data_IF_130892606889
#
_entry.id   IF_130892606889
#
_cell.length_a   1.000
_cell.length_b   1.000
_cell.length_c   1.000
_cell.angle_alpha   90.00
_cell.angle_beta   90.00
_cell.angle_gamma   90.00
#
_symmetry.space_group_name_H-M   'P 1'
#
loop_
_entity.id
_entity.type
_entity.pdbx_description
1 polymer ?
#
# COMPACT_ATOMS: atom_id res chain seq x y z
N UNK A 1 10.60 17.58 -14.66
CA UNK A 1 9.27 17.24 -13.61
C UNK A 1 8.56 18.65 -12.89
N UNK A 2 9.56 19.56 -13.22
CA UNK A 2 8.73 20.98 -12.60
C UNK A 2 8.86 21.14 -11.35
N UNK A 3 7.62 21.63 -10.59
CA UNK A 3 7.59 22.39 -8.61
C UNK A 3 7.59 20.77 -8.38
N UNK A 4 6.58 19.70 -9.15
CA UNK A 4 6.60 18.44 -8.27
C UNK A 4 7.77 17.28 -8.38
N UNK A 5 8.67 17.90 -9.62
CA UNK A 5 10.01 16.87 -9.45
C UNK A 5 11.03 17.54 -8.04
N UNK A 6 10.89 19.22 -8.10
CA UNK A 6 11.79 19.85 -6.89
C UNK A 6 11.22 19.67 -5.90
N UNK A 7 9.91 18.87 -5.27
CA UNK A 7 9.28 18.63 -4.10
C UNK A 7 9.74 17.03 -3.59
N UNK A 8 10.10 16.21 -4.51
CA UNK A 8 11.13 14.95 -4.50
C UNK A 8 11.91 15.11 -4.53
N UNK A 9 12.91 15.66 -5.07
CA UNK A 9 14.12 16.17 -4.66
C UNK A 9 14.27 16.23 -3.13
N UNK A 10 13.30 17.67 -3.02
CA UNK A 10 13.50 18.64 -1.38
C UNK A 10 13.17 17.23 -0.66
N UNK A 11 12.23 16.37 -0.70
CA UNK A 11 11.86 15.05 0.18
C UNK A 11 12.98 14.54 0.26
N UNK A 12 13.65 13.97 -1.10
CA UNK A 12 14.48 12.69 -1.05
C UNK A 12 15.90 13.70 -0.26
N UNK A 13 16.01 14.94 -0.25
CA UNK A 13 17.46 15.40 0.83
C UNK A 13 17.33 15.76 1.91
N UNK A 14 15.43 15.69 2.82
CA UNK A 14 15.53 15.91 3.98
C UNK A 14 15.61 14.35 4.73
N UNK A 15 15.15 13.64 3.73
CA UNK A 15 15.76 12.02 4.08
C UNK A 15 17.35 12.28 4.50
N UNK A 16 18.43 12.44 3.58
CA UNK A 16 19.70 12.96 3.67
C UNK A 16 20.08 13.19 4.93
N UNK A 17 19.71 14.64 4.88
CA UNK A 17 19.53 15.20 6.15
C UNK A 17 19.86 14.34 7.45
N UNK A 18 18.79 13.56 7.52
CA UNK A 18 18.42 13.04 8.16
C UNK A 18 18.92 11.70 8.78
N UNK A 19 19.72 10.93 7.91
CA UNK A 19 20.52 9.92 8.39
C UNK A 19 22.24 10.67 8.37
N UNK A 20 22.49 11.79 7.82
CA UNK A 20 23.68 12.88 8.11
C UNK A 20 23.45 12.66 9.44
N UNK A 21 22.64 13.69 10.02
CA UNK A 21 22.40 13.57 11.42
C UNK A 21 22.63 12.81 12.71
N UNK A 22 21.68 11.30 12.09
CA UNK A 22 22.04 10.18 12.71
C UNK A 22 23.51 9.46 12.74
N UNK A 23 24.22 9.57 11.80
CA UNK A 23 25.44 9.29 11.35
C UNK A 23 26.51 10.76 12.34
N UNK A 24 26.46 11.61 12.32
CA UNK A 24 27.05 12.53 12.86
C UNK A 24 26.96 12.45 15.04
N UNK A 25 25.78 11.90 15.31
CA UNK A 25 25.46 11.47 16.48
C UNK A 25 25.81 10.30 16.94
N UNK A 26 26.37 9.64 16.09
CA UNK A 26 26.58 8.04 15.73
C UNK A 26 25.46 6.86 16.74
N UNK A 27 24.26 7.13 15.94
CA UNK A 27 22.46 6.66 16.16
C UNK A 27 22.79 5.59 15.06
N UNK A 28 23.17 6.13 13.82
CA UNK A 28 23.08 5.21 12.32
C UNK A 28 22.55 3.45 12.92
N UNK A 29 23.69 3.07 13.42
CA UNK A 29 23.83 1.37 13.80
C UNK A 29 22.45 1.33 14.89
N UNK A 30 21.95 1.57 15.26
CA UNK A 30 20.65 1.60 16.74
C UNK A 30 19.86 2.07 15.84
N UNK A 31 19.17 2.66 14.93
CA UNK A 31 17.88 3.39 14.30
C UNK A 31 17.64 2.47 13.18
N UNK A 32 16.08 2.66 13.39
CA UNK A 32 15.48 1.83 12.48
C UNK A 32 14.77 2.91 11.68
N UNK A 33 14.85 2.85 10.67
CA UNK A 33 14.25 4.06 9.50
C UNK A 33 13.07 3.18 8.42
N UNK A 34 11.90 3.72 8.68
CA UNK A 34 10.93 3.34 7.48
C UNK A 34 10.23 4.62 7.08
N UNK A 35 10.73 4.60 6.00
CA UNK A 35 10.30 5.06 4.88
C UNK A 35 9.15 4.64 4.02
N UNK A 36 8.06 5.60 3.81
CA UNK A 36 6.78 5.26 3.25
C UNK A 36 5.94 6.21 2.52
N UNK A 37 4.53 6.07 1.83
CA UNK A 37 4.03 6.57 1.59
C UNK A 37 2.33 6.38 2.30
N UNK A 38 1.41 7.47 2.34
CA UNK A 38 0.37 6.85 2.89
C UNK A 38 -0.91 5.74 1.83
N UNK A 39 -0.44 6.61 0.74
CA UNK A 39 -1.58 6.01 -0.15
C UNK A 39 -0.66 6.13 -1.59
N UNK A 40 -1.39 5.94 -3.16
CA UNK A 40 -0.99 5.96 -4.40
C UNK A 40 -0.60 7.53 -4.70
N UNK A 41 0.10 7.95 -5.65
CA UNK A 41 0.23 9.15 -6.11
C UNK A 41 -0.78 9.32 -7.12
N UNK A 42 -1.27 11.21 -6.55
CA UNK A 42 -1.64 12.01 -7.39
C UNK A 42 -0.99 12.90 -8.07
N UNK A 43 -1.42 13.15 -9.32
CA UNK A 43 -0.31 13.80 -10.04
C UNK A 43 -1.36 15.48 -10.21
N UNK A 44 -2.05 15.31 -10.50
CA UNK A 44 -3.38 16.84 -9.98
C UNK A 44 -3.94 16.91 -9.27
N UNK A 45 -3.94 17.39 -7.74
CA UNK A 45 -4.52 17.50 -6.98
C UNK A 45 -5.10 19.11 -6.59
N UNK A 46 -5.00 19.44 -7.55
CA UNK A 46 -5.87 20.65 -8.34
C UNK A 46 -4.93 22.37 -7.80
N UNK A 47 -3.43 21.69 -7.60
CA UNK A 47 -2.83 22.90 -7.93
C UNK A 47 -2.22 23.33 -9.28
N UNK A 48 -2.00 24.78 -9.40
CA UNK A 48 -1.27 24.88 -10.52
C UNK A 48 0.14 25.09 -10.87
N UNK A 49 0.48 24.01 -10.73
CA UNK A 49 2.12 23.83 -11.05
C UNK A 49 2.44 22.88 -12.09
N UNK A 50 1.66 22.59 -12.99
CA UNK A 50 1.84 22.24 -14.71
C UNK A 50 2.29 20.92 -14.42
N UNK A 51 2.02 19.80 -13.31
CA UNK A 51 2.37 18.61 -12.76
C UNK A 51 2.05 17.15 -14.06
N UNK A 52 0.86 17.91 -14.47
CA UNK A 52 0.98 16.95 -15.78
C UNK A 52 1.48 17.09 -17.08
N UNK A 53 1.67 18.22 -16.80
CA UNK A 53 2.83 19.13 -18.47
C UNK A 53 4.04 18.95 -18.27
N UNK A 54 4.65 18.82 -17.54
CA UNK A 54 5.69 18.33 -16.83
C UNK A 54 5.99 16.97 -16.64
N UNK A 55 5.55 16.01 -16.56
CA UNK A 55 5.88 14.59 -16.04
C UNK A 55 6.78 14.16 -17.26
N UNK A 56 7.32 14.31 -18.03
CA UNK A 56 8.31 13.91 -19.52
C UNK A 56 8.19 12.75 -19.38
N UNK A 57 7.18 11.60 -19.39
CA UNK A 57 7.27 10.34 -19.95
C UNK A 57 7.24 9.83 -18.33
N UNK A 58 7.71 10.31 -16.80
CA UNK A 58 7.30 9.77 -15.63
C UNK A 58 6.02 9.36 -15.59
N UNK A 59 5.92 8.10 -15.16
CA UNK A 59 4.79 7.20 -14.38
C UNK A 59 4.81 6.99 -13.26
N UNK A 60 3.78 7.76 -12.53
CA UNK A 60 4.08 8.06 -11.09
C UNK A 60 3.66 7.06 -10.13
N UNK A 61 2.62 5.94 -10.67
CA UNK A 61 2.57 4.75 -10.08
C UNK A 61 3.16 3.60 -10.52
N UNK A 62 3.88 3.58 -11.55
CA UNK A 62 5.06 2.79 -12.30
C UNK A 62 3.83 2.33 -13.03
N UNK A 63 4.47 0.51 -12.93
CA UNK A 63 3.28 -0.27 -13.81
C UNK A 63 1.61 -0.32 -13.16
N UNK A 64 1.63 -0.14 -11.93
CA UNK A 64 0.14 -0.36 -11.27
C UNK A 64 -0.90 0.81 -12.62
N UNK A 65 -2.04 0.20 -12.63
CA UNK A 65 -3.05 0.68 -12.40
C UNK A 65 -3.71 1.43 -11.48
N UNK A 66 -4.36 2.68 -12.08
CA UNK A 66 -4.73 3.40 -10.77
C UNK A 66 -4.03 4.48 -10.17
N UNK A 67 -4.55 5.43 -9.42
CA UNK A 67 -3.60 6.33 -8.41
C UNK A 67 -4.08 6.16 -7.37
N UNK A 68 -3.74 7.41 -6.27
CA UNK A 68 -4.82 7.63 -5.07
C UNK A 68 -6.45 7.88 -5.14
N UNK A 69 -7.07 7.04 -4.55
CA UNK A 69 -8.30 7.39 -4.90
C UNK A 69 -8.68 5.88 -5.23
N UNK A 70 -8.18 5.16 -6.31
CA UNK A 70 -8.61 4.01 -6.99
C UNK A 70 -8.27 2.72 -5.87
N UNK A 71 -9.01 1.67 -6.06
CA UNK A 71 -9.65 0.52 -5.85
C UNK A 71 -8.36 -0.10 -6.18
N UNK A 72 -7.69 -0.08 -7.15
CA UNK A 72 -6.65 -0.80 -8.11
C UNK A 72 -5.22 -0.49 -7.35
N UNK A 73 -4.18 -1.92 -7.65
CA UNK A 73 -3.07 -1.15 -7.16
C UNK A 73 -2.38 -0.16 -6.98
N UNK A 74 -2.67 1.02 -7.81
CA UNK A 74 -1.45 1.96 -8.17
C UNK A 74 -2.43 3.25 -6.96
N UNK A 75 -3.65 2.81 -6.07
CA UNK A 75 -4.13 3.59 -5.17
C UNK A 75 -3.79 2.94 -4.12
N UNK A 76 -3.53 1.94 -3.69
CA UNK A 76 -2.90 1.46 -2.42
C UNK A 76 -1.52 0.98 -2.36
N UNK A 77 -0.99 0.28 -3.37
CA UNK A 77 0.87 -0.39 -3.14
C UNK A 77 1.24 1.13 -2.94
N UNK A 78 2.07 1.53 -2.01
CA UNK A 78 2.95 2.00 -2.02
C UNK A 78 4.32 1.57 -1.34
N UNK A 79 5.73 2.73 -1.72
CA UNK A 79 6.37 2.10 -1.50
C UNK A 79 7.02 1.82 -0.22
N UNK A 80 8.12 0.93 0.20
CA UNK A 80 8.43 0.91 2.00
C UNK A 80 9.69 0.54 1.61
N UNK A 81 10.87 1.56 2.29
CA UNK A 81 12.03 0.98 2.14
C UNK A 81 12.27 1.35 4.09
N UNK A 82 12.96 0.08 4.64
CA UNK A 82 13.59 0.06 6.00
C UNK A 82 15.27 0.29 5.80
N UNK A 83 15.50 0.79 6.73
CA UNK A 83 16.99 0.90 6.92
C UNK A 83 17.56 0.48 8.60
N UNK A 84 17.97 -0.52 8.60
CA UNK A 84 19.06 -0.73 10.38
C UNK A 84 19.90 -1.26 10.31
N UNK A 85 21.10 -0.81 10.14
CA UNK A 85 22.15 -1.36 9.91
C UNK A 85 22.99 -2.48 11.39
N UNK A 86 22.20 -2.40 12.16
CA UNK A 86 22.29 -3.41 13.32
C UNK A 86 22.08 -4.45 12.97
N UNK A 87 20.51 -4.79 12.22
CA UNK A 87 19.74 -5.62 12.37
C UNK A 87 19.30 -6.60 10.93
N UNK A 88 19.55 -5.44 9.74
CA UNK A 88 19.54 -5.98 8.75
C UNK A 88 21.08 -5.81 7.90
N UNK A 89 21.28 -7.03 8.08
CA UNK A 89 22.67 -7.54 7.30
C UNK A 89 23.14 -7.36 5.88
N UNK A 90 21.29 -8.36 4.96
CA UNK A 90 21.44 -8.14 4.16
C UNK A 90 21.21 -7.02 2.92
N UNK A 91 21.07 -6.44 1.95
CA UNK A 91 20.04 -5.06 1.15
C UNK A 91 19.47 -6.35 0.39
N UNK A 92 18.62 -5.88 -0.45
CA UNK A 92 17.59 -6.52 -1.68
C UNK A 92 16.71 -5.59 -1.78
N UNK A 93 15.31 -6.03 -2.71
CA UNK A 93 13.87 -6.27 -2.47
C UNK A 93 13.13 -7.22 -1.73
N UNK A 94 12.22 -7.06 -1.11
CA UNK A 94 11.41 -7.93 -1.05
C UNK A 94 9.89 -8.00 -1.89
N UNK A 95 9.34 -8.78 -2.35
CA UNK A 95 7.90 -8.98 -2.42
C UNK A 95 7.06 -9.39 -1.40
N UNK A 96 7.20 -9.74 -0.56
CA UNK A 96 6.55 -10.19 0.81
C UNK A 96 5.15 -9.00 0.52
N UNK A 97 3.73 -10.29 0.59
CA UNK A 97 2.27 -9.21 1.25
C UNK A 97 2.60 -8.44 2.06
N UNK A 98 2.60 -7.32 2.85
CA UNK A 98 2.94 -6.52 3.85
C UNK A 98 1.38 -4.95 3.90
N UNK A 99 1.21 -5.04 5.40
CA UNK A 99 0.05 -3.98 4.97
C UNK A 99 1.07 -2.80 6.02
N UNK A 100 0.79 -1.50 6.38
CA UNK A 100 0.60 -0.40 7.24
C UNK A 100 0.67 -0.89 8.60
N UNK A 101 -0.75 -1.43 8.75
CA UNK A 101 -1.58 -1.71 10.05
C UNK A 101 -0.62 -2.71 10.89
N UNK A 102 0.36 -3.37 9.91
CA UNK A 102 0.95 -4.59 11.07
C UNK A 102 2.20 -3.56 11.10
N UNK A 103 2.32 -2.47 11.56
CA UNK A 103 3.44 -1.99 12.03
C UNK A 103 3.08 -2.02 13.80
N UNK A 104 1.93 -1.37 13.70
CA UNK A 104 1.95 -1.49 15.24
C UNK A 104 2.09 -2.64 16.15
N UNK A 105 1.65 -3.85 15.69
CA UNK A 105 2.30 -5.33 16.46
C UNK A 105 3.67 -5.38 15.97
N UNK A 106 4.30 -5.22 15.03
CA UNK A 106 5.58 -5.43 15.17
C UNK A 106 6.39 -4.28 15.46
N UNK A 107 6.36 -3.12 15.77
CA UNK A 107 6.91 -2.41 16.53
C UNK A 107 6.85 -2.63 18.17
N UNK A 108 5.39 -3.27 17.93
CA UNK A 108 5.48 -3.45 19.63
C UNK A 108 6.40 -5.00 20.27
N UNK A 109 6.53 -5.52 19.35
CA UNK A 109 7.04 -6.87 19.37
C UNK A 109 8.67 -6.51 19.37
N UNK A 110 9.06 -5.69 18.45
CA UNK A 110 10.51 -5.06 18.88
C UNK A 110 11.11 -4.36 20.46
N UNK A 111 10.32 -3.50 20.97
CA UNK A 111 10.09 -3.52 22.23
C UNK A 111 10.02 -4.28 23.65
N UNK A 112 9.28 -5.12 23.31
CA UNK A 112 8.23 -6.70 24.04
C UNK A 112 7.35 -5.52 24.26
N UNK A 113 6.65 -4.88 23.91
CA UNK A 113 5.52 -4.30 24.92
C UNK A 113 4.45 -4.85 24.26
N UNK A 114 3.35 -5.37 25.46
CA UNK A 114 2.45 -5.71 25.96
C UNK A 114 1.58 -4.76 25.40
N UNK A 115 0.76 -4.65 24.06
CA UNK A 115 -0.67 -4.45 23.38
C UNK A 115 -1.53 -5.05 24.40
N UNK A 116 -2.52 -3.96 24.69
CA UNK A 116 -3.69 -3.85 25.26
C UNK A 116 -4.37 -5.18 24.42
N UNK A 117 -5.55 -6.04 24.79
CA UNK A 117 -6.70 -6.98 23.92
C UNK A 117 -7.41 -5.88 23.28
N UNK A 118 -7.60 -5.89 22.00
CA UNK A 118 -8.01 -5.27 20.89
C UNK A 118 -7.74 -3.85 20.62
N UNK A 119 -6.35 -3.77 21.00
CA UNK A 119 -5.86 -2.29 20.03
C UNK A 119 -5.25 -2.34 18.90
N UNK A 120 -5.32 -3.52 18.65
CA UNK A 120 -4.83 -3.67 17.23
C UNK A 120 -5.54 -5.07 16.59
N UNK A 121 -6.55 -5.12 16.51
CA UNK A 121 -7.37 -6.04 15.64
C UNK A 121 -7.00 -6.88 14.35
N UNK A 122 -6.59 -5.97 13.68
CA UNK A 122 -6.02 -6.38 12.47
C UNK A 122 -4.58 -6.30 12.12
N UNK A 123 -3.55 -5.80 13.05
CA UNK A 123 -2.29 -6.00 12.95
C UNK A 123 -1.82 -7.30 13.15
N UNK A 124 -0.94 -7.59 12.57
CA UNK A 124 0.25 -8.81 12.49
C UNK A 124 1.52 -8.62 12.62
N UNK A 125 2.12 -9.13 13.41
CA UNK A 125 3.76 -9.26 14.08
C UNK A 125 4.04 -9.36 12.70
N UNK A 126 4.99 -8.69 12.11
CA UNK A 126 5.54 -8.54 10.93
C UNK A 126 7.02 -8.27 11.11
N UNK A 127 7.68 -8.05 12.03
CA UNK A 127 9.25 -7.86 12.23
C UNK A 127 9.72 -8.43 11.54
N UNK A 128 9.73 -9.71 11.55
CA UNK A 128 10.58 -10.51 10.56
C UNK A 128 10.77 -10.30 9.16
N UNK A 129 9.80 -9.55 8.62
CA UNK A 129 9.52 -9.28 7.25
C UNK A 129 10.00 -8.20 7.23
N UNK A 130 9.75 -7.12 8.26
CA UNK A 130 10.57 -5.83 7.98
C UNK A 130 11.67 -5.30 7.52
N UNK A 131 12.48 -6.51 8.37
CA UNK A 131 13.66 -6.94 8.83
C UNK A 131 14.69 -8.01 7.97
N UNK A 132 14.05 -8.75 6.94
CA UNK A 132 14.31 -9.29 6.02
C UNK A 132 14.75 -10.72 6.66
N UNK A 133 14.38 -11.43 7.66
CA UNK A 133 14.58 -12.71 8.41
C UNK A 133 13.75 -13.40 7.89
N UNK A 134 12.45 -12.93 7.62
CA UNK A 134 10.72 -13.77 7.26
C UNK A 134 10.31 -13.27 6.04
N UNK A 135 9.95 -14.28 4.74
CA UNK A 135 9.63 -13.82 3.93
C UNK A 135 8.34 -14.40 3.37
N UNK A 136 7.23 -14.73 4.76
CA UNK A 136 5.89 -15.27 4.76
C UNK A 136 5.23 -14.36 4.29
N UNK A 137 4.52 -14.58 3.40
CA UNK A 137 3.29 -13.52 3.05
C UNK A 137 2.32 -13.12 3.96
N UNK A 138 1.79 -12.35 3.85
CA UNK A 138 0.26 -11.98 4.75
C UNK A 138 -0.92 -12.53 3.98
N UNK A 139 -1.65 -13.22 4.32
CA UNK A 139 -2.30 -14.12 4.21
C UNK A 139 -3.48 -13.62 2.98
N UNK A 140 -4.19 -12.23 3.59
CA UNK A 140 -4.85 -10.87 2.95
C UNK A 140 -4.68 -10.04 3.42
N UNK A 141 -5.34 -8.80 2.61
CA UNK A 141 -4.96 -7.81 2.93
C UNK A 141 -6.45 -7.29 2.48
N UNK A 142 -6.86 -6.17 3.54
CA UNK A 142 -8.74 -5.81 3.30
C UNK A 142 -8.25 -4.06 2.97
N UNK A 143 -8.23 -3.62 1.77
CA UNK A 143 -8.02 -2.10 1.46
C UNK A 143 -9.44 -1.52 1.26
N UNK A 144 -9.58 0.09 1.47
CA UNK A 144 -10.81 0.66 1.29
C UNK A 144 -10.35 1.59 -0.08
N UNK A 145 -11.52 1.80 -0.83
CA UNK A 145 -10.94 2.83 -2.27
C UNK A 145 -11.73 4.14 -1.29
N UNK A 146 -11.57 4.97 -2.33
CA UNK A 146 -12.79 6.09 -2.17
C UNK A 146 -13.92 5.60 -2.66
N UNK A 147 -15.21 6.31 -1.73
CA UNK A 147 -16.24 5.69 -1.90
C UNK A 147 -16.63 4.69 -1.42
N UNK A 148 -15.77 4.17 -0.11
CA UNK A 148 -15.91 2.96 0.56
C UNK A 148 -15.91 1.47 -0.25
N UNK A 149 -15.38 1.41 -1.49
CA UNK A 149 -15.24 0.22 -1.97
C UNK A 149 -14.21 -0.78 -1.23
N UNK A 150 -14.36 -2.03 -0.98
CA UNK A 150 -13.45 -2.75 -0.47
C UNK A 150 -12.89 -3.63 -1.79
N UNK A 151 -11.63 -3.88 -1.30
CA UNK A 151 -10.77 -5.23 -2.14
C UNK A 151 -10.37 -5.89 -1.00
N UNK A 152 -10.07 -7.42 -1.59
CA UNK A 152 -9.12 -8.13 -0.69
C UNK A 152 -8.06 -8.19 -1.95
N UNK A 153 -6.78 -8.33 -0.72
CA UNK A 153 -5.34 -8.47 -1.73
C UNK A 153 -4.98 -9.46 -1.03
N UNK A 154 -4.26 -11.14 -2.07
CA UNK A 154 -3.44 -12.10 -1.24
C UNK A 154 -2.42 -11.57 -2.66
N UNK A 155 -1.52 -12.61 -1.82
CA UNK A 155 0.02 -12.72 -3.17
C UNK A 155 -0.37 -12.80 -4.58
N UNK A 156 -1.66 -14.07 -4.84
CA UNK A 156 -2.16 -13.82 -6.37
C UNK A 156 -2.91 -13.52 -6.75
N UNK A 157 -3.94 -12.83 -5.97
CA UNK A 157 -5.22 -12.10 -6.56
C UNK A 157 -5.91 -10.92 -5.82
N UNK A 158 -6.62 -10.07 -6.40
CA UNK A 158 -7.01 -9.28 -6.17
C UNK A 158 -8.40 -9.13 -6.29
N UNK A 159 -9.11 -8.74 -5.21
CA UNK A 159 -10.89 -8.92 -5.88
C UNK A 159 -11.30 -7.35 -5.49
N UNK A 160 -12.00 -6.76 -5.73
CA UNK A 160 -13.04 -5.53 -5.50
C UNK A 160 -13.88 -5.29 -5.42
N UNK A 161 -15.15 -5.27 -4.82
CA UNK A 161 -16.41 -5.63 -4.48
C UNK A 161 -17.57 -4.60 -5.29
N UNK A 162 -18.03 -5.29 -5.77
CA UNK A 162 -19.36 -4.08 -6.30
C UNK A 162 -19.61 -3.09 -5.72
N UNK A 163 -19.65 -1.96 -6.23
CA UNK A 163 -19.94 -1.05 -5.45
C UNK A 163 -20.93 0.12 -6.68
N UNK A 164 -22.16 0.14 -6.16
CA UNK A 164 -23.57 0.89 -6.72
C UNK A 164 -23.16 2.46 -6.73
N UNK A 165 -22.01 2.90 -6.50
CA UNK A 165 -21.37 4.20 -6.89
C UNK A 165 -21.51 4.59 -8.38
N UNK A 166 -22.19 5.79 -8.72
CA UNK A 166 -21.74 5.76 -10.08
C UNK A 166 -20.22 6.44 -10.51
N UNK A 167 -19.40 6.95 -9.70
CA UNK A 167 -18.24 7.52 -9.85
C UNK A 167 -17.12 7.00 -9.82
N UNK A 168 -17.23 6.35 -11.17
CA UNK A 168 -16.22 5.15 -11.83
C UNK A 168 -14.93 6.23 -12.05
N UNK A 169 -14.84 7.48 -12.48
CA UNK A 169 -13.79 7.87 -12.62
C UNK A 169 -13.43 9.45 -12.11
N UNK A 170 -12.59 9.67 -11.54
CA UNK A 170 -12.11 11.31 -11.29
C UNK A 170 -11.92 12.07 -12.43
N UNK A 171 -12.67 13.16 -12.52
CA UNK A 171 -12.39 13.87 -13.76
C UNK A 171 -11.15 14.76 -13.54
N UNK A 172 -11.37 15.47 -12.52
CA UNK A 172 -10.23 16.65 -12.07
C UNK A 172 -9.25 15.89 -11.83
N UNK A 173 -9.03 15.01 -11.31
CA UNK A 173 -7.49 14.21 -11.23
C UNK A 173 -7.51 13.61 -12.49
N UNK A 174 -8.32 13.15 -12.95
CA UNK A 174 -7.52 11.92 -14.32
C UNK A 174 -7.55 10.40 -13.66
N UNK A 175 -8.61 10.17 -12.70
CA UNK A 175 -8.25 8.66 -12.07
C UNK A 175 -9.52 8.12 -11.95
N UNK A 176 -9.19 6.85 -12.51
CA UNK A 176 -9.52 5.56 -12.31
C UNK A 176 -10.02 5.00 -11.17
N UNK A 177 -11.23 5.05 -10.99
CA UNK A 177 -11.70 4.43 -9.52
C UNK A 177 -11.58 3.09 -9.08
N UNK A 178 -12.43 2.49 -10.30
CA UNK A 178 -12.37 1.17 -10.46
C UNK A 178 -13.56 0.35 -9.76
N UNK A 179 -14.59 1.41 -8.99
CA UNK A 179 -15.77 1.53 -8.72
C UNK A 179 -16.96 1.22 -9.91
N UNK A 180 -17.22 -0.33 -9.80
CA UNK A 180 -18.33 -0.70 -10.93
C UNK A 180 -18.99 -1.68 -9.97
N UNK A 181 -20.14 -1.81 -10.88
CA UNK A 181 -21.23 -2.93 -10.00
C UNK A 181 -21.38 -4.13 -10.55
N UNK A 182 -20.14 -4.82 -10.52
CA UNK A 182 -20.14 -6.18 -10.99
C UNK A 182 -18.61 -6.68 -9.91
N UNK A 183 -18.34 -7.38 -9.82
CA UNK A 183 -16.86 -8.36 -8.79
C UNK A 183 -16.27 -8.00 -10.01
N UNK A 184 -14.79 -7.60 -9.64
CA UNK A 184 -13.82 -7.76 -10.23
C UNK A 184 -12.62 -8.61 -9.66
N UNK A 185 -11.81 -9.49 -10.51
CA UNK A 185 -10.91 -10.10 -9.73
C UNK A 185 -9.67 -10.10 -11.21
N UNK A 186 -8.70 -10.34 -10.70
CA UNK A 186 -7.67 -9.89 -11.09
C UNK A 186 -6.25 -10.80 -10.57
N UNK A 187 -5.60 -11.20 -11.50
CA UNK A 187 -4.36 -12.34 -11.20
C UNK A 187 -3.07 -10.97 -11.42
N UNK A 188 -2.61 -11.22 -9.97
CA UNK A 188 -1.24 -10.10 -9.89
C UNK A 188 -0.02 -10.77 -9.96
N UNK A 189 -0.11 -11.60 -10.81
CA UNK A 189 1.40 -11.91 -10.74
C UNK A 189 2.08 -11.32 -12.20
N UNK A 190 0.95 -11.12 -12.88
CA UNK A 190 1.35 -9.93 -13.96
C UNK A 190 0.89 -8.29 -13.82
N UNK A 191 1.68 -7.56 -13.76
CA UNK A 191 1.64 -6.16 -13.18
C UNK A 191 0.81 -5.89 -14.27
N UNK A 192 -0.57 -5.30 -14.09
CA UNK A 192 -1.73 -4.68 -14.59
C UNK A 192 -2.77 -5.40 -14.21
N UNK A 193 -3.84 -5.14 -13.51
CA UNK A 193 -5.46 -5.15 -13.26
C UNK A 193 -6.07 -4.75 -14.22
N UNK A 194 -5.59 -5.22 -15.49
CA UNK A 194 -6.07 -4.88 -17.34
C UNK A 194 -7.35 -6.14 -17.31
N UNK A 195 -7.34 -7.14 -17.46
CA UNK A 195 -8.60 -7.97 -17.21
C UNK A 195 -9.24 -8.45 -16.37
N UNK A 196 -10.18 -8.31 -16.37
CA UNK A 196 -11.14 -8.94 -14.93
C UNK A 196 -11.79 -10.35 -15.42
N UNK A 197 -11.46 -11.35 -14.43
CA UNK A 197 -11.65 -12.65 -14.88
C UNK A 197 -12.49 -13.13 -13.78
N UNK A 198 -13.31 -12.96 -13.48
CA UNK A 198 -14.24 -12.68 -12.05
C UNK A 198 -14.89 -14.15 -12.48
N UNK A 199 -15.55 -13.85 -13.63
CA UNK A 199 -16.44 -14.93 -14.67
C UNK A 199 -15.81 -15.90 -14.87
N UNK A 200 -14.44 -16.10 -14.72
CA UNK A 200 -13.36 -17.60 -15.12
C UNK A 200 -13.53 -18.14 -14.35
N UNK A 201 -13.15 -18.07 -12.49
CA UNK A 201 -12.90 -18.22 -11.84
C UNK A 201 -13.94 -17.46 -10.30
N UNK A 202 -15.45 -18.06 -10.45
CA UNK A 202 -16.09 -17.86 -9.80
C UNK A 202 -16.14 -18.44 -8.26
N UNK A 203 -15.54 -19.74 -7.84
CA UNK A 203 -15.18 -20.20 -6.13
C UNK A 203 -13.70 -18.95 -5.88
N UNK A 204 -12.81 -18.23 -6.60
CA UNK A 204 -12.02 -17.40 -6.01
C UNK A 204 -12.54 -16.50 -5.73
N UNK A 205 -13.80 -15.66 -6.43
CA UNK A 205 -14.52 -14.61 -6.33
C UNK A 205 -15.34 -14.95 -5.21
N UNK A 206 -15.78 -16.14 -4.75
CA UNK A 206 -16.58 -16.49 -3.06
C UNK A 206 -15.70 -16.73 -2.21
N UNK A 207 -14.40 -17.05 -2.14
CA UNK A 207 -13.44 -16.98 -1.43
C UNK A 207 -13.02 -15.92 -0.98
N UNK A 208 -13.26 -15.16 -1.76
CA UNK A 208 -12.16 -13.58 -1.53
C UNK A 208 -13.10 -12.65 -0.87
N UNK A 209 -14.99 -12.44 -1.43
CA UNK A 209 -16.11 -11.92 -0.93
C UNK A 209 -15.88 -13.02 0.20
N UNK A 210 -15.98 -13.85 1.03
CA UNK A 210 -16.29 -14.38 1.96
C UNK A 210 -15.44 -14.11 3.36
N UNK A 211 -13.58 -13.60 3.19
CA UNK A 211 -13.06 -12.70 4.00
C UNK A 211 -13.80 -11.45 3.85
N UNK A 212 -14.11 -10.32 3.26
CA UNK A 212 -15.15 -9.28 3.52
C UNK A 212 -15.80 -9.32 4.54
N UNK A 213 -17.10 -10.83 4.11
CA UNK A 213 -17.84 -10.84 5.00
C UNK A 213 -17.48 -10.74 6.25
N UNK A 214 -16.15 -11.80 6.51
CA UNK A 214 -16.35 -12.05 7.87
C UNK A 214 -15.14 -10.83 8.56
N UNK A 215 -14.67 -10.04 7.90
CA UNK A 215 -14.09 -8.86 8.38
C UNK A 215 -15.21 -7.45 8.78
N UNK A 216 -16.25 -7.62 7.92
CA UNK A 216 -17.16 -7.00 8.06
C UNK A 216 -18.23 -7.40 9.39
N UNK A 217 -18.29 -8.51 9.68
CA UNK A 217 -18.56 -9.13 10.85
C UNK A 217 -18.26 -8.95 12.26
N UNK A 218 -16.62 -9.08 11.90
CA UNK A 218 -16.02 -9.14 13.28
C UNK A 218 -16.26 -7.56 13.93
N UNK A 219 -16.26 -6.58 13.17
CA UNK A 219 -16.60 -5.09 13.36
C UNK A 219 -17.77 -5.10 13.68
N UNK A 220 -18.81 -5.56 13.71
CA UNK A 220 -20.22 -5.98 14.44
C UNK A 220 -20.59 -6.25 15.82
N UNK A 221 -19.43 -6.96 16.32
CA UNK A 221 -19.64 -7.70 17.33
C UNK A 221 -18.08 -7.19 18.59
N UNK A 222 -17.73 -5.80 18.06
CA UNK A 222 -16.89 -4.66 19.10
C UNK A 222 -18.14 -4.21 19.64
#
# INVERSE_FOLDING_TARGET
>A
MGLRGDAIAQFDWTVGQLMETLDQLGLTENTLIILSSDNGPVVDDGYKDKAEELLNGHTPSGPWRGNKYSAFEGGTAVPVIVRWPQKIKQTGDSDVLMSQIDWLASLGALINARLPKGSAPDSYDRLGNLIGTDKTDRPWIVEQSMNHTLSVRTKDWKYIEPNDDPTTFMKAEKIETGNLNVPQLYEMEKVSEQKNVAEKYPEKVFELQTILRQVRNKRIKM
#
